data_IF_460741771343
#
_entry.id   IF_460741771343
#
_cell.length_a   1.000
_cell.length_b   1.000
_cell.length_c   1.000
_cell.angle_alpha   90.00
_cell.angle_beta   90.00
_cell.angle_gamma   90.00
#
_symmetry.space_group_name_H-M   'P 1'
#
loop_
_entity.id
_entity.type
_entity.pdbx_description
1 polymer ?
#
# COMPACT_ATOMS: atom_id res chain seq x y z
N UNK A 1 2.37 -5.51 -11.67
CA UNK A 1 2.95 -5.15 -10.84
C UNK A 1 2.14 -4.92 -9.46
N UNK A 2 3.19 -5.06 -8.32
CA UNK A 2 1.91 -4.75 -6.75
C UNK A 2 1.17 -3.83 -6.76
N UNK A 3 1.74 -2.71 -7.23
CA UNK A 3 1.03 -0.92 -7.01
C UNK A 3 -0.15 -1.05 -8.16
N UNK A 4 -0.17 -1.88 -9.24
CA UNK A 4 -1.23 -2.06 -10.44
C UNK A 4 -2.41 -2.94 -9.65
N UNK A 5 -1.93 -3.91 -8.95
CA UNK A 5 -2.97 -5.05 -8.66
C UNK A 5 -3.42 -4.41 -7.37
N UNK A 6 -3.49 -3.14 -6.49
CA UNK A 6 -4.10 -2.55 -5.76
C UNK A 6 -4.84 -1.33 -6.60
N UNK A 7 -4.88 -1.62 -8.29
CA UNK A 7 -6.01 -0.58 -8.53
C UNK A 7 -7.16 -1.48 -8.26
N UNK A 8 -8.35 -0.95 -7.73
CA UNK A 8 -10.05 -1.81 -7.52
C UNK A 8 -9.97 -2.67 -6.45
N UNK A 9 -8.58 -2.75 -5.69
CA UNK A 9 -9.18 -3.42 -4.52
C UNK A 9 -10.01 -2.69 -3.33
N UNK A 10 -10.84 -1.61 -4.04
CA UNK A 10 -11.49 -0.58 -2.93
C UNK A 10 -10.53 0.30 -2.10
N UNK A 11 -11.05 1.29 -1.07
CA UNK A 11 -10.56 1.88 -0.01
C UNK A 11 -9.31 1.52 0.81
N UNK A 12 -8.29 2.01 0.73
CA UNK A 12 -6.93 1.10 1.00
C UNK A 12 -6.39 2.43 2.00
N UNK A 13 -5.61 2.14 3.07
CA UNK A 13 -4.58 3.33 3.89
C UNK A 13 -3.29 3.43 3.02
N UNK A 14 -3.08 4.59 2.69
CA UNK A 14 -1.82 4.69 2.31
C UNK A 14 -0.81 5.65 3.42
N UNK A 15 0.01 5.19 3.87
CA UNK A 15 0.86 5.97 4.76
C UNK A 15 2.41 5.88 4.42
N UNK A 16 2.83 7.42 4.92
CA UNK A 16 3.85 7.73 4.88
C UNK A 16 5.00 8.78 5.80
N UNK A 17 6.14 8.24 6.23
CA UNK A 17 7.05 8.40 7.48
C UNK A 17 7.49 9.94 6.55
N UNK A 18 7.76 11.09 7.50
CA UNK A 18 8.55 11.95 7.00
C UNK A 18 9.33 13.05 8.51
N UNK A 19 10.59 12.25 8.47
CA UNK A 19 11.35 12.65 9.82
C UNK A 19 10.19 12.92 11.39
N UNK A 20 9.39 11.61 11.46
CA UNK A 20 9.21 11.39 12.77
C UNK A 20 7.40 11.72 12.27
N UNK A 21 6.73 12.27 11.36
CA UNK A 21 5.78 13.19 11.40
C UNK A 21 5.18 11.62 10.41
N UNK A 22 3.70 11.31 10.64
CA UNK A 22 3.04 10.17 9.53
C UNK A 22 1.86 10.53 8.96
N UNK A 23 1.48 10.58 7.85
CA UNK A 23 0.70 11.31 6.94
C UNK A 23 0.15 9.52 6.29
N UNK A 24 -1.46 10.13 6.37
CA UNK A 24 -2.19 8.80 6.05
C UNK A 24 -3.48 9.44 4.77
N UNK A 25 -3.46 8.78 4.19
CA UNK A 25 -4.38 8.90 3.09
C UNK A 25 -5.17 7.20 3.13
N UNK A 26 -6.79 7.89 2.73
CA UNK A 26 -7.33 6.59 3.58
C UNK A 26 -8.74 6.98 1.79
N UNK A 27 -8.40 6.13 1.04
CA UNK A 27 -9.21 6.52 -0.29
C UNK A 27 -8.66 5.24 -1.39
N UNK A 28 -9.08 4.56 -2.46
CA UNK A 28 -8.40 4.13 -3.52
C UNK A 28 -7.40 4.16 -3.45
N UNK A 29 -6.56 3.34 -4.26
CA UNK A 29 -5.35 3.29 -4.51
C UNK A 29 -5.20 3.92 -5.95
N UNK A 30 -4.80 4.60 -6.67
CA UNK A 30 -4.60 5.51 -7.92
C UNK A 30 -4.20 4.54 -8.82
N UNK A 31 -4.42 4.65 -10.38
CA UNK A 31 -3.86 4.29 -11.38
C UNK A 31 -2.26 5.20 -11.46
N UNK A 32 -1.88 4.51 -12.39
CA UNK A 32 -0.12 5.53 -12.43
C UNK A 32 0.19 4.72 -13.48
N UNK A 33 1.05 5.84 -13.92
CA UNK A 33 2.20 5.19 -14.93
C UNK A 33 3.39 5.84 -15.02
N UNK A 34 4.89 4.83 -15.76
CA UNK A 34 5.85 5.26 -15.70
C UNK A 34 6.54 6.31 -17.01
N UNK A 35 6.72 8.02 -16.09
CA UNK A 35 7.40 8.98 -17.06
C UNK A 35 7.98 9.35 -16.48
N UNK A 36 9.37 10.09 -17.04
CA UNK A 36 10.46 11.14 -16.60
C UNK A 36 11.19 10.41 -15.43
N UNK A 37 11.08 9.21 -15.11
CA UNK A 37 11.74 8.25 -14.08
C UNK A 37 11.08 8.13 -12.37
N UNK A 38 9.86 8.26 -13.18
CA UNK A 38 8.73 8.20 -11.43
C UNK A 38 7.98 7.13 -12.35
N UNK A 39 6.94 6.79 -11.15
CA UNK A 39 5.81 5.97 -11.17
C UNK A 39 4.87 7.06 -10.88
N UNK A 40 4.14 7.85 -12.02
CA UNK A 40 2.67 8.93 -11.65
C UNK A 40 1.70 8.69 -11.11
N UNK A 41 1.71 9.14 -9.97
CA UNK A 41 -0.06 8.67 -9.34
C UNK A 41 -0.81 9.91 -10.30
N UNK A 42 -2.15 8.79 -10.96
CA UNK A 42 -3.33 9.71 -11.79
C UNK A 42 -4.41 9.73 -11.01
N UNK A 43 -4.28 10.07 -9.77
CA UNK A 43 -5.62 10.68 -8.53
C UNK A 43 -6.37 11.26 -8.99
N UNK A 44 -7.67 10.79 -8.83
CA UNK A 44 -8.99 11.37 -8.80
C UNK A 44 -9.61 12.36 -7.35
N UNK A 45 -10.09 13.45 -7.15
CA UNK A 45 -10.42 13.76 -6.52
C UNK A 45 -10.59 12.68 -4.87
N UNK A 46 -9.90 13.23 -4.39
CA UNK A 46 -9.86 12.64 -2.69
C UNK A 46 -8.65 11.43 -2.92
N UNK A 47 -8.29 11.09 -3.86
CA UNK A 47 -7.46 10.13 -3.72
C UNK A 47 -5.77 10.68 -3.93
N UNK A 48 -5.32 9.74 -3.46
CA UNK A 48 -3.34 9.93 -2.98
C UNK A 48 -3.09 10.36 -4.89
N UNK A 49 -2.53 11.74 -5.42
CA UNK A 49 -1.34 12.06 -5.81
C UNK A 49 -0.24 11.97 -5.76
N UNK A 50 0.92 11.82 -6.45
CA UNK A 50 2.48 12.05 -6.21
C UNK A 50 3.13 11.19 -7.45
N UNK A 51 4.32 10.93 -7.23
CA UNK A 51 5.42 10.78 -8.08
C UNK A 51 5.97 9.31 -6.82
N UNK A 52 5.98 8.43 -7.31
CA UNK A 52 7.04 7.11 -6.70
C UNK A 52 8.35 7.11 -7.68
N UNK A 53 9.47 7.14 -6.91
CA UNK A 53 10.70 6.39 -7.28
C UNK A 53 10.49 5.58 -6.99
N UNK A 54 10.39 4.40 -7.65
CA UNK A 54 10.41 3.15 -7.81
C UNK A 54 11.70 2.22 -8.00
N UNK A 55 12.96 2.76 -8.60
CA UNK A 55 13.96 2.70 -8.19
C UNK A 55 14.62 2.45 -7.05
N UNK A 56 14.07 3.45 -6.04
CA UNK A 56 14.67 3.15 -4.76
C UNK A 56 13.80 2.11 -3.82
N UNK A 57 12.89 1.56 -4.89
CA UNK A 57 12.23 0.66 -3.75
C UNK A 57 12.68 -0.86 -4.38
N UNK A 58 13.53 -1.70 -3.15
CA UNK A 58 14.37 -2.59 -3.49
C UNK A 58 13.85 -3.70 -2.97
N UNK A 59 12.73 -3.49 -1.89
CA UNK A 59 12.20 -5.04 -1.30
C UNK A 59 10.80 -4.39 -1.28
N UNK A 60 9.73 -5.48 -1.85
CA UNK A 60 8.44 -5.38 -1.04
C UNK A 60 7.88 -6.45 -0.18
N UNK A 61 7.01 -6.32 0.78
CA UNK A 61 6.58 -7.34 1.85
C UNK A 61 5.40 -7.29 1.77
N UNK A 62 4.60 -8.11 1.65
CA UNK A 62 2.96 -8.65 2.36
C UNK A 62 2.70 -8.88 3.79
N UNK A 63 2.60 -8.16 4.70
CA UNK A 63 3.09 -8.39 6.43
C UNK A 63 2.03 -8.56 6.56
N UNK A 64 1.42 -9.53 7.29
CA UNK A 64 0.52 -9.59 8.49
C UNK A 64 0.89 -9.63 10.19
N UNK A 65 0.36 -8.94 10.37
CA UNK A 65 0.94 -8.40 11.67
C UNK A 65 0.02 -7.45 12.45
N UNK A 66 -0.69 -7.93 13.81
CA UNK A 66 -1.77 -7.52 14.86
C UNK A 66 -0.72 -5.70 14.84
N UNK A 67 -1.80 -4.95 14.49
CA UNK A 67 -1.53 -3.46 14.90
C UNK A 67 -2.71 -2.68 16.12
N UNK A 68 -1.91 -2.59 16.80
CA UNK A 68 -2.98 -2.45 18.53
C UNK A 68 -4.21 -3.13 18.87
N UNK A 69 -3.39 -4.56 18.88
CA UNK A 69 -4.16 -5.90 19.51
C UNK A 69 -5.10 -6.61 18.31
N UNK A 70 -5.34 -5.75 17.03
CA UNK A 70 -6.92 -5.91 16.04
C UNK A 70 -5.35 -6.50 15.21
N UNK A 71 -6.41 -7.38 14.19
CA UNK A 71 -5.85 -8.07 12.76
C UNK A 71 -5.60 -6.98 11.93
N UNK A 72 -4.43 -6.87 11.16
CA UNK A 72 -3.94 -5.68 10.25
C UNK A 72 -2.92 -6.84 9.25
N UNK A 73 -3.27 -6.18 7.91
CA UNK A 73 -2.48 -6.46 6.87
C UNK A 73 -1.97 -5.45 6.54
N UNK A 74 -0.62 -5.18 5.14
CA UNK A 74 0.30 -3.82 4.69
C UNK A 74 1.04 -4.60 3.47
N UNK A 75 0.98 -4.07 2.18
CA UNK A 75 2.49 -3.89 1.74
C UNK A 75 3.14 -3.17 1.79
N UNK A 76 4.08 -3.37 2.49
CA UNK A 76 5.39 -2.73 3.13
C UNK A 76 6.15 -2.40 1.49
N UNK A 77 6.86 -1.19 1.56
CA UNK A 77 7.88 -0.87 0.09
C UNK A 77 9.60 -0.35 0.95
N UNK A 78 10.37 -0.93 0.94
CA UNK A 78 11.82 -0.95 1.52
C UNK A 78 12.98 -0.18 0.71
N UNK A 79 13.84 0.18 1.17
CA UNK A 79 15.06 0.97 0.58
C UNK A 79 16.05 -0.50 0.59
N UNK A 80 17.01 -0.22 -0.34
CA UNK A 80 18.25 -1.23 0.09
C UNK A 80 18.64 -1.34 1.47
N UNK A 81 18.60 -0.11 2.58
CA UNK A 81 18.51 -0.42 3.63
C UNK A 81 17.91 -0.72 4.89
N UNK A 82 16.66 -1.12 3.94
CA UNK A 82 15.67 -2.02 4.77
C UNK A 82 14.70 -0.70 5.20
N UNK A 83 14.98 0.54 5.03
CA UNK A 83 13.97 1.78 5.69
C UNK A 83 12.39 1.49 5.11
N UNK A 84 11.11 1.33 5.54
CA UNK A 84 10.28 2.02 5.32
C UNK A 84 10.09 2.98 4.46
N UNK A 85 9.56 3.01 3.06
CA UNK A 85 9.18 4.25 2.41
C UNK A 85 7.79 4.59 2.01
N UNK A 86 7.19 3.69 2.18
CA UNK A 86 5.61 3.65 2.53
C UNK A 86 4.97 2.89 2.78
N UNK A 87 3.65 2.64 3.25
CA UNK A 87 2.52 1.08 3.53
C UNK A 87 1.80 1.47 2.57
N UNK A 88 1.08 0.65 2.57
CA UNK A 88 -0.43 0.52 2.17
C UNK A 88 -1.29 -0.66 2.98
N UNK A 89 -1.82 -0.48 3.72
CA UNK A 89 -2.80 -1.05 4.68
C UNK A 89 -3.83 -1.43 4.20
N UNK A 90 -4.28 -2.63 4.18
CA UNK A 90 -5.79 -2.85 3.92
C UNK A 90 -6.82 -1.88 4.71
N UNK A 91 -8.14 -1.58 3.88
CA UNK A 91 -9.25 -0.87 4.38
C UNK A 91 -9.66 -1.44 5.50
N UNK A 92 -10.76 -0.45 6.53
CA UNK A 92 -11.56 -0.93 7.17
C UNK A 92 -12.97 -0.37 6.82
N UNK A 93 -14.04 -0.93 7.16
CA UNK A 93 -15.68 -0.56 6.62
C UNK A 93 -15.82 0.81 7.79
N UNK A 94 -16.87 1.00 8.11
CA UNK A 94 -17.22 2.09 8.85
C UNK A 94 -17.57 1.48 10.34
N UNK A 95 -17.69 -0.08 10.51
CA UNK A 95 -17.45 -0.68 11.59
C UNK A 95 -16.09 -0.96 12.16
N UNK A 96 -15.07 -0.16 11.61
CA UNK A 96 -13.95 -0.91 11.52
C UNK A 96 -13.28 -1.82 11.81
N UNK A 97 -13.70 -3.18 10.92
CA UNK A 97 -13.79 -4.36 10.38
C UNK A 97 -12.87 -4.45 8.91
N UNK A 98 -11.98 -5.45 8.94
CA UNK A 98 -10.80 -5.40 7.78
C UNK A 98 -12.18 -5.69 6.46
N UNK A 99 -11.62 -5.34 5.29
CA UNK A 99 -12.92 -5.36 3.98
C UNK A 99 -12.58 -7.11 3.70
N UNK A 100 -13.34 -7.90 4.00
CA UNK A 100 -12.71 -9.11 3.69
C UNK A 100 -12.34 -9.69 2.33
N UNK A 101 -13.38 -9.09 1.42
CA UNK A 101 -12.33 -9.37 -0.21
C UNK A 101 -11.35 -8.69 -0.19
N UNK A 102 -10.91 -7.58 0.33
CA UNK A 102 -9.07 -7.39 0.16
C UNK A 102 -8.07 -8.51 0.78
N UNK A 103 -8.92 -8.89 2.07
CA UNK A 103 -8.10 -9.99 3.20
C UNK A 103 -8.03 -11.04 2.19
N UNK A 104 -8.79 -11.81 1.67
CA UNK A 104 -9.12 -12.76 0.64
C UNK A 104 -7.90 -12.63 -0.31
N UNK A 105 -7.66 -11.94 -0.70
CA UNK A 105 -6.45 -11.15 -2.29
C UNK A 105 -5.28 -11.09 -1.83
N UNK A 106 -5.02 -10.23 -0.41
CA UNK A 106 -3.89 -10.69 -0.08
C UNK A 106 -3.02 -11.62 0.18
N UNK A 107 -4.36 -12.36 1.16
CA UNK A 107 -3.61 -13.89 1.21
C UNK A 107 -3.31 -14.46 -0.26
N UNK A 108 -4.37 -14.46 -1.02
CA UNK A 108 -3.98 -15.17 -2.32
C UNK A 108 -2.42 -14.83 -3.02
N UNK A 109 -2.37 -13.64 -2.43
CA UNK A 109 -1.30 -13.10 -3.58
C UNK A 109 0.01 -13.23 -2.17
N UNK A 110 -0.09 -13.54 -1.30
CA UNK A 110 1.11 -14.37 0.09
C UNK A 110 1.41 -15.05 -0.26
N UNK A 111 0.24 -16.05 -0.52
CA UNK A 111 0.15 -17.73 -0.96
C UNK A 111 1.16 -17.49 -2.44
N UNK A 112 0.99 -16.92 -3.49
CA UNK A 112 1.72 -16.95 -4.74
C UNK A 112 3.02 -16.63 -4.17
N UNK A 113 3.46 -15.34 -3.64
CA UNK A 113 5.09 -15.01 -3.81
C UNK A 113 5.82 -15.63 -2.80
N UNK A 114 5.25 -16.76 -1.80
CA UNK A 114 6.28 -17.45 -1.32
C UNK A 114 6.30 -18.89 -1.76
N UNK A 115 6.19 -18.79 -3.14
CA UNK A 115 6.32 -20.36 -3.95
C UNK A 115 7.72 -19.75 -4.81
#
# INVERSE_FOLDING_TARGET
>A
TILESLVGFGPVTTIVHSFGSIFEVKAPFPKGKVARGYYNLMGREGELHGHLKLDNVKNIALVSKPFMGRESHYFGFFSECGSNIFKVYLGRDEKRELIAEQVTAFRAMQAELNQ
#
